data_IF_843969119787
#
_entry.id   IF_843969119787
#
_cell.length_a   1.000
_cell.length_b   1.000
_cell.length_c   1.000
_cell.angle_alpha   90.00
_cell.angle_beta   90.00
_cell.angle_gamma   90.00
#
_symmetry.space_group_name_H-M   'P 1'
#
loop_
_entity.id
_entity.type
_entity.pdbx_description
1 polymer ?
#
# COMPACT_ATOMS: atom_id res chain seq x y z
N UNK A 1 -35.03 -15.33 6.80
CA UNK A 1 -33.90 -15.02 5.58
C UNK A 1 -33.51 -13.95 5.70
N UNK A 2 -32.03 -13.66 5.33
CA UNK A 2 -31.13 -12.64 5.72
C UNK A 2 -30.36 -12.82 4.91
N UNK A 3 -30.74 -12.06 3.43
CA UNK A 3 -30.18 -11.92 2.03
C UNK A 3 -28.79 -10.78 2.27
N UNK A 4 -27.55 -11.32 2.78
CA UNK A 4 -26.35 -10.35 2.49
C UNK A 4 -26.14 -10.28 1.14
N UNK A 5 -26.48 -9.89 0.73
CA UNK A 5 -25.78 -9.70 -0.36
C UNK A 5 -24.41 -9.22 -0.36
N UNK A 6 -23.83 -9.67 -0.94
CA UNK A 6 -22.51 -9.32 -0.94
C UNK A 6 -22.08 -8.37 -2.60
N UNK A 7 -22.63 -7.22 -2.70
CA UNK A 7 -22.32 -6.11 -3.42
C UNK A 7 -21.09 -6.49 -4.34
N UNK A 8 -20.78 -6.94 -5.36
CA UNK A 8 -19.24 -6.97 -5.61
C UNK A 8 -19.28 -5.49 -6.41
N UNK A 9 -19.49 -4.37 -5.87
CA UNK A 9 -19.03 -2.83 -6.07
C UNK A 9 -17.54 -3.01 -7.18
N UNK A 10 -17.72 -2.67 -8.18
CA UNK A 10 -16.50 -2.56 -9.04
C UNK A 10 -15.74 -1.87 -8.87
N UNK A 11 -14.70 -2.91 -8.19
CA UNK A 11 -13.14 -2.17 -8.22
C UNK A 11 -12.46 -1.58 -9.68
N UNK A 12 -12.64 -0.74 -9.96
CA UNK A 12 -12.82 -0.25 -11.09
C UNK A 12 -10.80 -0.08 -11.26
N UNK A 13 -10.44 -0.90 -11.49
CA UNK A 13 -9.18 -0.92 -12.11
C UNK A 13 -8.99 -0.33 -13.23
N UNK A 14 -8.80 1.01 -13.01
CA UNK A 14 -7.81 2.22 -14.03
C UNK A 14 -6.95 3.36 -13.03
N UNK A 15 -5.95 3.41 -13.64
CA UNK A 15 -4.49 3.72 -13.16
C UNK A 15 -4.29 4.66 -11.88
N UNK A 16 -5.03 5.45 -11.57
CA UNK A 16 -5.50 5.65 -10.34
C UNK A 16 -5.42 4.89 -9.12
N UNK A 17 -6.25 3.89 -8.79
CA UNK A 17 -6.42 3.07 -7.59
C UNK A 17 -5.31 2.79 -7.27
N UNK A 18 -4.50 1.69 -7.81
CA UNK A 18 -3.51 1.37 -7.86
C UNK A 18 -1.77 1.71 -7.11
N UNK A 19 -2.10 3.03 -7.53
CA UNK A 19 -1.03 4.47 -6.78
C UNK A 19 -1.11 3.96 -4.95
N UNK A 20 -2.71 4.12 -4.57
CA UNK A 20 -2.75 3.50 -3.20
C UNK A 20 -2.39 2.39 -2.71
N UNK A 21 -2.28 1.53 -3.33
CA UNK A 21 -1.33 0.22 -3.00
C UNK A 21 0.16 0.09 -3.11
N UNK A 22 0.75 0.64 -4.72
CA UNK A 22 2.23 0.76 -4.44
C UNK A 22 2.72 1.74 -3.47
N UNK A 23 2.49 2.84 -3.33
CA UNK A 23 2.78 3.90 -2.10
C UNK A 23 2.39 3.36 -0.61
N UNK A 24 1.65 2.63 -0.47
CA UNK A 24 1.07 2.17 0.89
C UNK A 24 2.39 0.73 1.12
N UNK A 25 2.54 -0.09 -0.05
CA UNK A 25 3.64 -0.88 0.19
C UNK A 25 4.99 -0.52 0.19
N UNK A 26 5.63 0.46 -0.88
CA UNK A 26 7.00 1.19 -0.92
C UNK A 26 7.11 1.81 0.86
N UNK A 27 6.03 2.56 1.45
CA UNK A 27 6.14 2.88 2.61
C UNK A 27 6.22 1.84 3.29
N UNK A 28 5.69 0.67 3.77
CA UNK A 28 6.11 -0.80 4.25
C UNK A 28 7.23 -0.92 4.23
N UNK A 29 8.20 -1.14 3.33
CA UNK A 29 9.33 -2.06 2.69
C UNK A 29 10.14 -1.04 3.13
N UNK A 30 9.88 0.19 3.31
CA UNK A 30 11.19 1.16 3.37
C UNK A 30 11.06 1.63 4.85
N UNK A 31 10.12 0.83 5.62
CA UNK A 31 10.13 1.16 6.98
C UNK A 31 10.45 -0.37 7.95
N UNK A 32 10.57 -1.23 6.73
CA UNK A 32 11.09 -2.70 7.31
C UNK A 32 12.22 -2.90 7.14
N UNK A 33 12.96 -2.37 6.41
CA UNK A 33 14.32 -2.04 5.75
C UNK A 33 15.33 -0.94 6.25
N UNK A 34 14.42 0.11 7.36
CA UNK A 34 15.01 1.29 7.79
C UNK A 34 15.21 2.22 6.66
N UNK A 35 14.94 2.09 5.52
CA UNK A 35 14.69 3.23 4.24
C UNK A 35 14.53 4.78 4.88
N UNK A 36 14.86 5.67 5.54
CA UNK A 36 14.06 6.89 5.70
C UNK A 36 13.91 7.91 4.15
N UNK A 37 12.64 7.91 3.73
CA UNK A 37 12.66 8.63 2.39
C UNK A 37 13.16 10.05 2.82
N UNK A 38 14.22 10.72 1.41
CA UNK A 38 14.38 11.68 1.70
C UNK A 38 13.50 12.73 2.11
N UNK A 39 13.56 14.01 2.92
CA UNK A 39 12.38 14.54 3.24
C UNK A 39 12.47 15.85 1.81
N UNK A 40 12.45 15.96 0.88
CA UNK A 40 12.62 16.92 -0.30
C UNK A 40 11.34 16.76 -0.65
N UNK A 41 10.41 17.82 -0.74
CA UNK A 41 9.14 17.85 -0.95
C UNK A 41 9.09 17.76 -2.44
N UNK A 42 9.29 16.47 -3.41
CA UNK A 42 8.78 16.21 -4.83
C UNK A 42 7.55 16.46 -5.03
N UNK A 43 7.54 17.32 -6.42
CA UNK A 43 5.95 18.12 -6.52
C UNK A 43 5.10 17.65 -7.16
N UNK A 44 5.74 16.07 -8.30
CA UNK A 44 4.77 15.22 -8.70
C UNK A 44 3.56 14.63 -7.32
N UNK A 45 4.18 14.13 -6.31
CA UNK A 45 3.36 13.80 -5.49
C UNK A 45 1.93 14.17 -4.58
N UNK A 46 2.06 15.72 -4.94
CA UNK A 46 0.77 16.50 -4.84
C UNK A 46 -0.39 16.00 -5.27
N UNK A 47 0.10 15.46 -6.83
CA UNK A 47 -1.05 15.56 -7.80
C UNK A 47 -2.05 14.38 -7.23
N UNK A 48 -1.97 13.27 -6.82
CA UNK A 48 -2.84 12.32 -6.89
C UNK A 48 -3.67 12.52 -5.16
N UNK A 49 -3.12 12.71 -4.02
CA UNK A 49 -3.49 13.44 -3.14
C UNK A 49 -5.09 13.73 -3.20
N UNK A 50 -5.90 14.91 -4.09
CA UNK A 50 -6.54 15.46 -4.16
C UNK A 50 -7.62 14.25 -4.96
N UNK A 51 -7.25 12.86 -5.21
CA UNK A 51 -8.09 12.11 -5.89
C UNK A 51 -8.11 10.97 -4.40
N UNK A 52 -7.25 10.38 -3.46
CA UNK A 52 -7.13 9.73 -2.41
C UNK A 52 -9.00 10.67 -1.70
N UNK A 53 -8.83 11.64 -1.59
CA UNK A 53 -9.55 12.09 -0.65
C UNK A 53 -10.94 12.24 -0.97
N UNK A 54 -10.98 11.89 -2.86
CA UNK A 54 -12.09 11.78 -2.71
C UNK A 54 -12.71 9.96 -2.85
N UNK A 55 -11.73 9.38 -3.18
CA UNK A 55 -11.85 7.86 -2.71
C UNK A 55 -12.58 7.89 -1.07
N UNK A 56 -11.97 8.33 -0.41
CA UNK A 56 -11.97 8.29 1.20
C UNK A 56 -13.05 9.33 1.85
N UNK A 57 -13.57 9.76 0.94
CA UNK A 57 -14.59 10.64 1.48
C UNK A 57 -16.01 9.83 1.39
N UNK A 58 -15.75 9.05 0.38
CA UNK A 58 -17.04 8.26 -0.37
C UNK A 58 -16.72 6.52 0.34
N UNK A 59 -15.51 6.39 0.10
CA UNK A 59 -15.41 5.02 1.35
C UNK A 59 -14.52 5.00 2.22
N UNK A 60 -14.83 5.29 3.62
CA UNK A 60 -13.98 5.22 4.67
C UNK A 60 -13.02 4.04 4.71
N UNK A 61 -13.58 2.70 4.57
CA UNK A 61 -12.81 1.02 4.35
C UNK A 61 -11.76 1.18 3.18
N UNK A 62 -11.80 2.01 2.70
CA UNK A 62 -10.38 1.83 1.24
C UNK A 62 -9.22 1.81 2.01
N UNK A 63 -8.88 2.96 3.04
CA UNK A 63 -7.53 2.93 3.30
C UNK A 63 -7.00 1.70 4.06
N UNK A 64 -7.95 0.77 4.73
CA UNK A 64 -8.23 -0.12 5.50
C UNK A 64 -8.13 -1.45 4.02
N UNK A 65 -8.56 -1.52 2.78
CA UNK A 65 -8.53 -2.44 1.93
C UNK A 65 -7.43 -2.14 1.45
N UNK A 66 -6.57 -1.08 0.78
CA UNK A 66 -5.53 -0.84 0.48
C UNK A 66 -4.15 -1.08 1.54
N UNK A 67 -4.18 -0.71 2.64
CA UNK A 67 -3.44 -1.52 3.13
C UNK A 67 -2.98 -2.95 3.29
N UNK A 68 -4.38 -3.14 3.05
CA UNK A 68 -3.97 -4.70 3.55
C UNK A 68 -4.30 -5.49 2.00
N UNK A 69 -3.73 -4.78 0.66
CA UNK A 69 -3.28 -5.07 -0.20
C UNK A 69 -1.89 -5.29 -0.63
N UNK A 70 -1.62 -4.18 -0.08
CA UNK A 70 -0.23 -3.81 0.53
C UNK A 70 0.59 -4.57 1.05
N UNK A 71 -0.01 -4.62 2.54
CA UNK A 71 1.12 -5.63 3.54
C UNK A 71 1.10 -7.09 2.64
N UNK A 72 -0.13 -7.46 1.71
CA UNK A 72 0.32 -8.60 1.25
C UNK A 72 0.90 -8.99 0.00
N UNK A 73 1.40 -7.79 -0.36
CA UNK A 73 2.44 -7.79 -1.51
C UNK A 73 4.02 -7.55 -0.82
N UNK A 74 3.85 -6.78 0.42
CA UNK A 74 4.82 -7.09 1.21
C UNK A 74 5.73 -7.92 1.72
N UNK A 75 4.85 -8.89 2.61
CA UNK A 75 4.87 -10.12 2.65
C UNK A 75 5.49 -11.14 2.15
N UNK A 76 4.85 -10.61 0.50
CA UNK A 76 5.12 -11.98 -0.79
C UNK A 76 6.69 -11.60 -0.97
N UNK A 77 6.92 -10.21 -1.19
CA UNK A 77 8.48 -9.98 -1.52
C UNK A 77 9.62 -10.23 -0.44
N UNK A 78 8.99 -10.13 1.17
CA UNK A 78 9.89 -11.02 1.87
C UNK A 78 10.23 -12.00 1.33
N UNK A 79 9.08 -13.24 0.98
CA UNK A 79 8.67 -14.49 1.31
C UNK A 79 9.60 -14.79 -0.03
N UNK A 80 10.17 -13.78 -0.50
CA UNK A 80 10.84 -14.30 -2.13
C UNK A 80 12.79 -13.87 -1.64
N UNK A 81 12.58 -13.18 -0.46
CA UNK A 81 14.59 -13.21 0.03
C UNK A 81 14.91 -14.42 -0.06
N UNK A 82 16.33 -14.92 -0.30
CA UNK A 82 17.12 -15.70 0.54
C UNK A 82 17.48 -16.19 1.91
N UNK A 83 17.16 -17.09 2.39
CA UNK A 83 16.64 -17.06 3.97
C UNK A 83 18.09 -16.75 4.78
N UNK A 84 19.19 -17.08 3.69
CA UNK A 84 20.69 -16.64 4.05
C UNK A 84 20.72 -15.05 4.34
N UNK A 85 19.96 -14.30 3.99
CA UNK A 85 20.35 -12.94 3.92
C UNK A 85 20.47 -11.87 5.43
N UNK A 86 20.64 -12.77 6.10
CA UNK A 86 20.96 -12.47 7.73
C UNK A 86 22.52 -12.92 8.37
N UNK A 87 23.63 -12.52 7.61
CA UNK A 87 24.45 -12.10 8.30
C UNK A 87 24.78 -11.73 9.99
N UNK A 88 24.37 -12.12 11.22
CA UNK A 88 24.85 -11.59 11.97
C UNK A 88 26.13 -10.36 12.56
N UNK A 89 25.14 -8.77 12.59
CA UNK A 89 26.59 -8.31 13.09
C UNK A 89 26.91 -8.95 14.10
N UNK A 90 28.55 -9.17 13.74
CA UNK A 90 29.71 -9.74 14.84
C UNK A 90 30.38 -8.41 14.73
N UNK A 91 30.42 -7.59 15.71
CA UNK A 91 31.50 -6.55 16.08
C UNK A 91 30.56 -5.57 17.22
#
# INVERSE_FOLDING_TARGET
MISTVFTAEKFQVGAGLSGYIAELGSCFLCADLGIAPELKPCPDHASYLSSWLKVLANDRRAIFRAAAHAQRAVTFLHSLQPENAGEPLAA
#
